data_IF_961854712346
#
_entry.id   IF_961854712346
#
_cell.length_a   1.000
_cell.length_b   1.000
_cell.length_c   1.000
_cell.angle_alpha   90.00
_cell.angle_beta   90.00
_cell.angle_gamma   90.00
#
_symmetry.space_group_name_H-M   'P 1'
#
loop_
_entity.id
_entity.type
_entity.pdbx_description
1 polymer ?
#
# COMPACT_ATOMS: atom_id res chain seq x y z
N UNK A 1 -2.19 40.18 23.47
CA UNK A 1 -2.32 38.90 23.33
C UNK A 1 -3.26 38.66 22.81
N UNK A 2 -2.46 39.04 21.28
CA UNK A 2 -3.43 38.14 19.81
C UNK A 2 -2.93 36.75 19.88
N UNK A 3 -4.18 36.06 20.49
CA UNK A 3 -4.20 34.77 19.72
C UNK A 3 -4.23 34.49 18.54
N UNK A 4 -3.13 34.38 17.15
CA UNK A 4 -3.15 33.81 15.85
C UNK A 4 -3.82 32.53 16.01
N UNK A 5 -5.47 32.96 15.24
CA UNK A 5 -5.76 31.15 14.58
C UNK A 5 -5.32 30.91 13.16
N UNK A 6 -4.19 29.76 13.78
CA UNK A 6 -3.67 28.79 12.45
C UNK A 6 -4.83 28.02 11.42
N UNK A 7 -5.50 28.64 10.68
CA UNK A 7 -6.09 27.87 9.48
C UNK A 7 -5.41 26.59 9.20
N UNK A 8 -5.95 25.56 9.62
CA UNK A 8 -5.86 23.69 9.13
C UNK A 8 -6.65 24.23 7.83
N UNK A 9 -5.47 24.29 6.41
CA UNK A 9 -5.63 24.53 5.33
C UNK A 9 -5.79 22.32 5.50
N UNK A 10 -6.73 22.27 5.19
CA UNK A 10 -7.24 20.08 5.02
C UNK A 10 -7.43 20.58 3.38
N UNK A 11 -6.60 20.67 2.62
CA UNK A 11 -7.45 20.45 1.47
C UNK A 11 -7.98 19.39 0.98
N UNK A 12 -9.45 19.27 0.89
CA UNK A 12 -10.05 18.66 0.74
C UNK A 12 -10.27 17.52 -0.52
N UNK A 13 -9.69 16.61 -0.09
CA UNK A 13 -9.19 15.34 -0.73
C UNK A 13 -10.16 14.38 -1.00
N UNK A 14 -11.58 15.10 -0.98
CA UNK A 14 -12.69 14.50 -1.71
C UNK A 14 -13.04 14.13 -3.01
N UNK A 15 -12.38 15.46 -3.85
CA UNK A 15 -12.50 15.40 -5.22
C UNK A 15 -11.76 14.45 -5.90
N UNK A 16 -10.67 13.57 -5.33
CA UNK A 16 -9.76 12.61 -6.13
C UNK A 16 -10.66 11.27 -5.58
N UNK A 17 -11.28 10.88 -4.86
CA UNK A 17 -11.88 9.81 -4.65
C UNK A 17 -13.27 9.76 -5.44
N UNK A 18 -13.86 10.37 -6.07
CA UNK A 18 -15.05 10.05 -6.88
C UNK A 18 -14.68 9.33 -7.83
N UNK A 19 -13.52 10.13 -8.68
CA UNK A 19 -13.15 9.51 -9.67
C UNK A 19 -12.34 8.12 -9.99
N UNK A 20 -11.94 7.80 -8.80
CA UNK A 20 -11.48 6.26 -9.21
C UNK A 20 -12.25 5.59 -8.80
N UNK A 21 -13.28 5.68 -7.86
CA UNK A 21 -14.40 4.81 -7.34
C UNK A 21 -15.69 4.68 -8.93
N UNK A 22 -15.94 5.33 -9.74
CA UNK A 22 -16.64 5.22 -10.57
C UNK A 22 -16.09 4.20 -12.13
N UNK A 23 -14.76 4.12 -12.10
CA UNK A 23 -13.97 3.51 -13.13
C UNK A 23 -14.14 1.81 -12.86
N UNK A 24 -14.71 1.54 -11.64
CA UNK A 24 -14.16 0.08 -11.19
C UNK A 24 -15.95 -0.43 -10.34
N UNK A 25 -16.68 -1.18 -10.89
CA UNK A 25 -17.97 -1.58 -10.64
C UNK A 25 -17.81 -2.28 -9.12
N UNK A 26 -16.96 -1.58 -7.85
CA UNK A 26 -17.17 -2.90 -6.56
C UNK A 26 -16.59 -1.69 -5.60
N UNK A 27 -17.37 -0.34 -5.43
CA UNK A 27 -17.31 1.05 -5.03
C UNK A 27 -17.23 0.74 -3.07
N UNK A 28 -18.38 -0.21 -2.55
CA UNK A 28 -18.07 -0.85 -1.25
C UNK A 28 -16.82 -0.90 -0.56
N UNK A 29 -16.05 -1.60 -1.39
CA UNK A 29 -14.92 -2.45 -1.33
C UNK A 29 -13.43 -1.40 -1.15
N UNK A 30 -14.16 -0.50 -2.06
CA UNK A 30 -12.54 0.75 -2.37
C UNK A 30 -12.28 1.84 -1.26
N UNK A 31 -13.36 1.80 -0.86
CA UNK A 31 -13.52 2.95 0.30
C UNK A 31 -12.93 2.36 1.79
N UNK A 32 -13.51 1.16 1.91
CA UNK A 32 -13.06 0.24 3.20
C UNK A 32 -11.63 -0.71 3.28
N UNK A 33 -11.18 -0.62 1.95
CA UNK A 33 -9.42 -0.69 1.63
C UNK A 33 -8.40 0.30 1.67
N UNK A 34 -8.90 1.63 1.03
CA UNK A 34 -8.30 2.16 1.83
C UNK A 34 -8.03 3.16 3.24
N UNK A 35 -9.20 3.01 3.60
CA UNK A 35 -9.80 3.22 5.09
C UNK A 35 -8.30 1.91 6.08
N UNK A 36 -8.54 0.86 5.69
CA UNK A 36 -7.93 0.21 6.29
C UNK A 36 -6.29 -0.03 6.41
N UNK A 37 -5.77 0.33 4.60
CA UNK A 37 -4.49 1.10 4.87
C UNK A 37 -4.01 1.89 5.28
N UNK A 38 -4.77 3.11 5.29
CA UNK A 38 -4.83 4.43 6.58
C UNK A 38 -4.58 4.33 7.61
N UNK A 39 -6.00 2.93 8.21
CA UNK A 39 -5.28 2.55 9.55
C UNK A 39 -4.45 1.93 10.06
N UNK A 40 -3.81 1.00 8.97
CA UNK A 40 -2.35 -0.18 9.87
C UNK A 40 -1.25 1.03 9.53
N UNK A 41 -1.29 1.86 8.42
CA UNK A 41 -0.38 2.80 8.38
C UNK A 41 -0.01 3.29 9.51
N UNK A 42 -1.15 4.50 10.31
CA UNK A 42 -1.42 4.54 11.19
C UNK A 42 -0.85 4.05 12.41
N UNK A 43 -1.15 2.55 12.35
CA UNK A 43 -1.04 1.82 13.57
C UNK A 43 0.87 1.68 13.96
N UNK A 44 1.34 1.66 12.27
CA UNK A 44 3.09 1.03 12.27
C UNK A 44 4.04 2.31 12.59
N UNK A 45 3.01 3.49 12.14
CA UNK A 45 3.37 4.96 12.90
C UNK A 45 3.83 4.87 14.17
N UNK A 46 2.88 4.29 15.24
CA UNK A 46 2.24 4.45 16.51
C UNK A 46 3.49 3.46 16.77
N UNK A 47 3.52 2.25 16.54
CA UNK A 47 4.93 1.58 17.01
C UNK A 47 6.43 1.68 16.11
N UNK A 48 6.30 3.08 15.33
CA UNK A 48 7.88 3.34 15.06
C UNK A 48 8.09 2.50 14.20
N UNK A 49 7.43 1.76 13.34
CA UNK A 49 7.80 1.23 11.93
C UNK A 49 7.57 1.82 10.59
N UNK A 50 8.87 3.47 10.64
CA UNK A 50 8.02 4.39 9.33
C UNK A 50 8.54 3.60 7.94
N UNK A 51 7.96 4.27 7.15
CA UNK A 51 7.93 3.17 6.11
C UNK A 51 9.13 3.81 5.14
N UNK A 52 10.56 2.76 5.19
CA UNK A 52 11.60 3.58 4.24
C UNK A 52 11.83 3.59 2.60
N UNK A 53 12.48 4.96 2.86
CA UNK A 53 11.98 5.81 1.44
C UNK A 53 13.38 6.36 0.90
N UNK A 54 14.26 6.00 1.81
CA UNK A 54 15.69 6.88 1.79
C UNK A 54 16.76 5.73 0.65
N UNK A 55 17.53 6.35 0.07
CA UNK A 55 18.29 5.71 -0.59
C UNK A 55 19.56 5.09 -0.08
N UNK A 56 19.45 5.26 0.90
CA UNK A 56 20.45 4.59 2.26
C UNK A 56 20.35 2.95 2.37
N UNK A 57 21.59 2.59 1.78
CA UNK A 57 21.58 0.68 2.46
C UNK A 57 21.28 0.60 3.46
N UNK A 58 20.36 0.08 4.31
CA UNK A 58 20.64 -0.11 5.44
C UNK A 58 20.19 -1.80 5.89
N UNK A 59 21.08 -2.66 6.89
CA UNK A 59 20.80 -3.89 7.41
C UNK A 59 20.31 -4.15 8.35
N UNK A 60 19.34 -4.47 8.18
CA UNK A 60 18.67 -5.32 9.12
C UNK A 60 18.02 -6.31 9.13
N UNK A 61 17.26 -7.34 10.68
CA UNK A 61 17.05 -8.66 10.47
C UNK A 61 15.30 -8.67 10.57
N UNK A 62 15.31 -9.33 9.04
CA UNK A 62 13.79 -9.58 8.97
C UNK A 62 13.12 -10.34 10.27
N UNK A 63 11.99 -9.77 10.57
CA UNK A 63 11.12 -10.68 11.50
C UNK A 63 9.93 -10.92 11.39
N UNK A 64 8.75 -9.59 10.68
CA UNK A 64 7.61 -9.92 10.13
C UNK A 64 7.68 -9.69 8.56
N UNK A 65 6.58 -10.27 8.07
CA UNK A 65 6.16 -9.90 6.63
C UNK A 65 4.77 -9.89 6.68
N UNK A 66 3.99 -8.99 6.22
CA UNK A 66 2.43 -8.68 5.97
C UNK A 66 2.37 -8.53 4.48
N UNK A 67 1.34 -9.18 3.95
CA UNK A 67 0.52 -8.63 2.53
C UNK A 67 -0.32 -7.41 3.03
N UNK A 68 -0.04 -6.20 1.74
CA UNK A 68 -0.57 -5.23 1.78
C UNK A 68 -1.19 -4.81 0.58
N UNK A 69 -1.53 -3.68 0.48
CA UNK A 69 -1.97 -2.67 -1.17
C UNK A 69 -2.03 -2.03 -1.05
N UNK A 70 -0.72 -0.89 -2.20
CA UNK A 70 -0.17 0.18 -2.17
C UNK A 70 -1.26 1.41 -3.46
N UNK A 71 -1.19 2.52 -2.94
CA UNK A 71 -1.91 3.09 -4.11
C UNK A 71 -0.79 3.64 -4.82
N UNK A 72 -0.51 3.20 -6.59
CA UNK A 72 -0.04 4.14 -7.08
C UNK A 72 -0.63 4.97 -8.36
N UNK A 73 -0.36 6.16 -7.69
CA UNK A 73 -1.00 7.60 -8.47
C UNK A 73 -1.04 7.38 -9.93
N UNK A 74 -0.16 6.63 -10.47
CA UNK A 74 0.58 6.68 -11.88
C UNK A 74 -0.80 5.66 -12.70
N UNK A 75 -0.73 4.86 -12.01
CA UNK A 75 -2.05 3.91 -12.54
C UNK A 75 -3.02 3.61 -12.21
N UNK A 76 -3.38 4.71 -11.11
CA UNK A 76 -5.08 5.21 -10.68
C UNK A 76 -5.67 3.84 -9.81
N UNK A 77 -4.53 2.87 -9.16
CA UNK A 77 -5.20 1.53 -8.86
C UNK A 77 -4.40 0.82 -8.08
N UNK A 78 -5.11 0.43 -6.93
CA UNK A 78 -4.24 -0.35 -5.82
C UNK A 78 -3.58 -1.68 -7.01
N UNK A 79 -2.02 -1.53 -6.22
CA UNK A 79 -0.99 -2.88 -6.50
C UNK A 79 -1.07 -3.91 -5.54
N UNK A 80 -0.94 -4.68 -5.39
CA UNK A 80 -0.38 -6.00 -4.35
C UNK A 80 1.22 -5.62 -4.57
N UNK A 81 1.70 -5.56 -2.63
CA UNK A 81 2.63 -5.36 -2.32
C UNK A 81 2.73 -5.71 -1.08
N UNK A 82 3.92 -6.18 -0.58
CA UNK A 82 4.59 -7.06 1.13
C UNK A 82 5.12 -5.93 1.81
N UNK A 83 4.81 -5.94 3.05
CA UNK A 83 5.50 -4.89 3.62
C UNK A 83 6.84 -5.84 4.96
N UNK A 84 7.75 -5.52 4.73
CA UNK A 84 8.59 -6.80 4.77
C UNK A 84 8.99 -5.49 6.20
N UNK A 85 9.24 -6.32 7.86
CA UNK A 85 9.62 -5.37 8.58
C UNK A 85 10.66 -6.22 9.45
N UNK A 86 12.01 -4.85 9.73
CA UNK A 86 12.90 -5.46 10.06
C UNK A 86 13.52 -4.55 11.42
N UNK A 87 14.23 -5.30 12.07
CA UNK A 87 15.15 -4.74 13.24
C UNK A 87 16.46 -4.22 12.77
N UNK A 88 16.81 -3.37 13.17
CA UNK A 88 18.35 -2.95 13.03
C UNK A 88 19.59 -2.82 14.28
N UNK A 89 20.73 -2.40 13.89
CA UNK A 89 21.34 -2.66 15.50
C UNK A 89 21.44 -1.76 16.34
N UNK A 90 20.64 -1.23 16.52
CA UNK A 90 20.52 0.22 17.77
C UNK A 90 18.91 0.34 18.03
N UNK A 91 17.54 -0.88 18.22
CA UNK A 91 16.65 -0.55 18.33
C UNK A 91 15.72 0.10 17.25
N UNK A 92 16.94 0.65 15.82
CA UNK A 92 16.28 1.25 15.36
C UNK A 92 15.20 -0.36 14.46
N UNK A 93 13.91 0.31 13.63
CA UNK A 93 12.48 0.00 13.42
C UNK A 93 12.26 0.40 12.00
N UNK A 94 12.24 0.02 10.69
CA UNK A 94 11.50 0.15 9.79
C UNK A 94 10.74 -0.59 8.99
N UNK A 95 9.86 -0.18 7.95
CA UNK A 95 9.52 -1.34 7.46
C UNK A 95 9.93 -1.07 5.38
N UNK A 96 9.56 -1.75 4.70
CA UNK A 96 10.22 -1.48 3.10
C UNK A 96 9.11 -2.23 2.63
N UNK A 97 7.97 -1.79 1.78
CA UNK A 97 6.99 -2.06 1.06
C UNK A 97 7.54 -2.36 -0.43
N UNK A 98 7.42 -3.58 -0.49
CA UNK A 98 7.83 -4.10 -2.20
C UNK A 98 6.59 -4.64 -3.04
N UNK A 99 6.48 -3.93 -3.86
CA UNK A 99 4.89 -4.47 -5.50
C UNK A 99 5.61 -5.41 -5.65
N UNK A 100 4.95 -6.27 -5.51
CA UNK A 100 4.73 -7.56 -6.40
C UNK A 100 3.36 -7.88 -7.04
N UNK A 101 3.02 -8.11 -8.60
CA UNK A 101 2.32 -8.46 -9.28
C UNK A 101 1.65 -10.31 -8.86
N UNK A 102 0.53 -10.22 -8.45
CA UNK A 102 0.40 -12.17 -8.19
C UNK A 102 0.02 -12.55 -9.34
N UNK A 103 0.30 -13.90 -9.76
CA UNK A 103 0.04 -14.60 -10.94
C UNK A 103 -0.37 -15.88 -9.96
N UNK A 104 -0.82 -16.53 -11.24
CA UNK A 104 -1.76 -17.99 -11.30
C UNK A 104 -1.98 -18.99 -12.91
N UNK A 105 -1.03 -19.76 -12.65
CA UNK A 105 -1.21 -20.81 -13.56
C UNK A 105 -2.31 -21.40 -14.16
N UNK A 106 -2.55 -21.42 -15.40
CA UNK A 106 -4.15 -22.82 -15.69
C UNK A 106 -3.30 -23.78 -16.80
N UNK A 107 -3.71 -24.92 -15.69
CA UNK A 107 -3.34 -26.41 -16.57
C UNK A 107 -4.02 -26.53 -17.94
N UNK A 108 -3.31 -26.67 -18.93
CA UNK A 108 -4.01 -26.82 -20.13
C UNK A 108 -4.07 -28.33 -20.38
N UNK A 109 -5.39 -29.10 -21.07
CA UNK A 109 -4.82 -29.96 -21.44
C UNK A 109 -3.80 -30.30 -23.30
N UNK A 110 -3.31 -31.17 -22.86
CA UNK A 110 -2.08 -31.45 -24.38
C UNK A 110 -2.61 -31.62 -24.97
N UNK A 111 -2.37 -30.35 -26.07
CA UNK A 111 -2.61 -30.29 -27.47
C UNK A 111 -3.71 -28.97 -27.47
N UNK A 112 -4.37 -28.60 -26.22
CA UNK A 112 -5.45 -27.12 -26.43
C UNK A 112 -4.66 -26.17 -25.35
N UNK A 113 -3.58 -25.92 -25.53
CA UNK A 113 -2.71 -24.89 -24.89
C UNK A 113 -3.17 -23.39 -25.94
N UNK A 114 -3.60 -23.11 -26.77
CA UNK A 114 -4.14 -22.77 -27.91
C UNK A 114 -5.74 -22.02 -27.56
N UNK A 115 -6.47 -22.97 -26.70
CA UNK A 115 -7.79 -22.53 -26.72
C UNK A 115 -7.79 -21.93 -24.78
N UNK A 116 -6.95 -22.11 -24.29
CA UNK A 116 -6.72 -21.50 -22.68
C UNK A 116 -6.32 -19.86 -23.19
N UNK A 117 -6.35 -18.92 -23.81
CA UNK A 117 -6.55 -17.67 -23.90
C UNK A 117 -7.47 -17.18 -23.26
N UNK A 118 -7.37 -16.49 -22.03
CA UNK A 118 -8.07 -15.51 -21.17
C UNK A 118 -8.82 -14.50 -21.49
#
# INVERSE_FOLDING_TARGET
MEEDEFEENVGNNDDFTEDIVASTGLGLSLEKRFERLSQSDRIDQLYGCLRYLEFEERIGWLYNLQPCELFDEERRRFVSAIDLYFIGDIGDRFKISVIYPPYFYVGAKVGRENDVYA
#
